data_IF_709963076416
#
_entry.id   IF_709963076416
#
_cell.length_a   1.000
_cell.length_b   1.000
_cell.length_c   1.000
_cell.angle_alpha   90.00
_cell.angle_beta   90.00
_cell.angle_gamma   90.00
#
_symmetry.space_group_name_H-M   'P 1'
#
loop_
_entity.id
_entity.type
_entity.pdbx_description
1 polymer ?
#
# COMPACT_ATOMS: atom_id res chain seq x y z
N UNK A 1 3.95 8.96 16.66
CA UNK A 1 3.42 9.35 15.24
C UNK A 1 2.55 8.49 15.08
N UNK A 2 1.32 9.42 14.45
CA UNK A 2 -0.04 8.69 14.44
C UNK A 2 0.15 8.02 13.15
N UNK A 3 -0.40 7.00 12.52
CA UNK A 3 -0.33 6.30 11.07
C UNK A 3 -2.09 6.29 10.86
N UNK A 4 -2.24 6.64 8.89
CA UNK A 4 -3.43 6.15 8.88
C UNK A 4 -3.52 5.08 7.51
N UNK A 5 -3.51 3.87 7.89
CA UNK A 5 -3.65 2.94 6.71
C UNK A 5 -5.00 3.14 6.27
N UNK A 6 -4.65 2.78 4.85
CA UNK A 6 -5.72 3.56 3.62
C UNK A 6 -6.04 2.35 2.69
N UNK A 7 -6.91 1.45 2.91
CA UNK A 7 -7.01 0.41 1.90
C UNK A 7 -8.68 0.70 1.04
N UNK A 8 -7.93 1.36 -0.36
CA UNK A 8 -8.89 1.37 -1.51
C UNK A 8 -9.25 0.11 -2.03
N UNK A 9 -10.06 -0.59 -2.02
CA UNK A 9 -10.90 -1.93 -2.21
C UNK A 9 -12.38 -1.36 -3.33
N UNK A 10 -12.67 -2.73 -3.80
CA UNK A 10 -13.54 -2.84 -5.10
C UNK A 10 -14.16 -4.03 -5.31
N UNK A 11 -15.14 -4.94 -4.52
CA UNK A 11 -15.35 -6.30 -5.25
C UNK A 11 -14.63 -7.57 -4.50
N UNK A 12 -13.80 -7.48 -3.78
CA UNK A 12 -12.95 -8.10 -3.14
C UNK A 12 -12.90 -8.23 -2.00
N UNK A 13 -14.16 -8.42 -1.58
CA UNK A 13 -14.44 -8.88 0.27
C UNK A 13 -13.65 -10.13 0.86
N UNK A 14 -13.39 -10.97 0.39
CA UNK A 14 -12.77 -11.82 0.73
C UNK A 14 -10.91 -11.83 1.32
N UNK A 15 -10.77 -10.77 -0.09
CA UNK A 15 -9.33 -10.41 0.02
C UNK A 15 -8.84 -9.53 1.28
N UNK A 16 -9.98 -8.27 1.68
CA UNK A 16 -10.24 -7.19 2.34
C UNK A 16 -10.07 -7.83 3.70
N UNK A 17 -10.96 -8.44 3.88
CA UNK A 17 -10.97 -9.19 4.89
C UNK A 17 -9.77 -9.52 5.54
N UNK A 18 -9.25 -10.78 4.64
CA UNK A 18 -7.38 -11.35 5.29
C UNK A 18 -6.38 -10.19 5.16
N UNK A 19 -6.89 -8.77 4.53
CA UNK A 19 -6.25 -7.44 4.70
C UNK A 19 -6.11 -7.50 6.44
N UNK A 20 -7.25 -6.88 6.58
CA UNK A 20 -8.02 -6.32 7.64
C UNK A 20 -7.83 -7.32 8.97
N UNK A 21 -7.75 -8.29 8.79
CA UNK A 21 -7.69 -9.73 9.66
C UNK A 21 -5.91 -9.11 9.98
N UNK A 22 -4.98 -9.23 9.11
CA UNK A 22 -3.80 -8.97 9.31
C UNK A 22 -3.12 -7.58 10.18
N UNK A 23 -3.98 -6.93 9.76
CA UNK A 23 -3.72 -5.24 10.79
C UNK A 23 -4.16 -5.20 12.30
N UNK A 24 -5.15 -6.29 12.90
CA UNK A 24 -5.08 -6.53 13.82
C UNK A 24 -4.30 -7.59 14.80
N UNK A 25 -3.19 -7.86 13.87
CA UNK A 25 -1.88 -8.38 14.85
C UNK A 25 -1.08 -7.64 14.37
N UNK A 26 -0.76 -5.94 14.41
CA UNK A 26 0.12 -5.11 14.34
C UNK A 26 0.82 -5.08 15.96
N UNK A 27 2.18 -4.99 15.83
CA UNK A 27 3.03 -4.76 17.33
C UNK A 27 2.93 -3.79 17.78
N UNK A 28 2.12 -2.52 16.35
CA UNK A 28 2.59 -1.13 16.49
C UNK A 28 0.86 -0.71 17.70
N UNK A 29 1.21 -0.04 18.48
CA UNK A 29 -0.11 0.24 19.34
C UNK A 29 -1.18 0.80 18.68
N UNK A 30 -2.79 -0.13 18.77
CA UNK A 30 -4.00 0.21 17.90
C UNK A 30 -4.15 2.03 18.43
N UNK A 31 -3.74 2.37 19.35
CA UNK A 31 -4.05 3.74 20.02
C UNK A 31 -3.61 4.49 18.92
N UNK A 32 -2.51 4.38 17.96
CA UNK A 32 -1.57 4.98 17.20
C UNK A 32 -1.69 5.33 15.64
N UNK A 33 -2.81 4.32 15.14
CA UNK A 33 -3.24 4.25 14.21
C UNK A 33 -4.88 4.71 13.89
N UNK A 34 -4.87 4.78 12.89
CA UNK A 34 -6.53 4.53 12.60
C UNK A 34 -6.51 3.53 11.22
N UNK A 35 -7.89 3.21 11.13
CA UNK A 35 -7.62 2.47 9.28
C UNK A 35 -8.84 2.80 8.38
N UNK A 36 -8.58 2.99 8.00
CA UNK A 36 -9.79 3.98 6.54
C UNK A 36 -9.60 2.92 5.52
N UNK A 37 -11.04 2.62 5.27
CA UNK A 37 -11.38 1.87 4.07
C UNK A 37 -12.02 2.34 3.18
N UNK A 38 -11.57 2.65 1.72
CA UNK A 38 -12.46 3.40 1.00
C UNK A 38 -12.91 2.22 -0.20
N UNK A 39 -14.38 1.96 -0.05
CA UNK A 39 -15.30 1.35 -0.78
C UNK A 39 -15.47 2.13 -1.93
N UNK A 40 -14.92 1.40 -3.03
CA UNK A 40 -14.71 2.49 -4.58
C UNK A 40 -15.98 1.60 -5.34
N UNK A 41 -17.36 1.92 -4.77
CA UNK A 41 -18.46 1.13 -5.33
C UNK A 41 -18.62 -0.21 -5.39
N UNK A 42 -18.26 -1.14 -4.76
CA UNK A 42 -18.38 -2.43 -4.32
C UNK A 42 -19.98 -2.71 -4.67
N UNK A 43 -20.20 -3.98 -5.08
CA UNK A 43 -21.58 -4.89 -5.59
C UNK A 43 -21.47 -5.76 -4.48
N UNK A 44 -20.30 -6.49 -3.91
CA UNK A 44 -20.26 -8.09 -2.98
C UNK A 44 -20.53 -7.37 -1.67
N UNK A 45 -19.95 -8.86 -1.06
CA UNK A 45 -19.99 -8.28 0.43
C UNK A 45 -19.47 -7.27 1.09
N UNK A 46 -18.23 -6.90 0.30
CA UNK A 46 -17.65 -5.85 0.70
C UNK A 46 -17.82 -4.90 2.30
N UNK A 47 -18.94 -4.17 2.03
CA UNK A 47 -19.72 -3.22 3.18
C UNK A 47 -20.18 -4.12 4.27
N UNK A 48 -20.48 -5.49 4.15
CA UNK A 48 -20.67 -6.17 5.42
C UNK A 48 -19.34 -6.62 5.97
N UNK A 49 -18.49 -6.70 5.47
CA UNK A 49 -17.13 -7.20 5.96
C UNK A 49 -16.38 -6.38 6.36
N UNK A 50 -16.35 -4.79 5.72
CA UNK A 50 -16.75 -3.49 6.76
C UNK A 50 -16.91 -3.41 8.08
N UNK A 51 -17.97 -3.59 8.02
CA UNK A 51 -18.84 -3.42 9.09
C UNK A 51 -18.96 -4.18 10.31
N UNK A 52 -18.11 -5.35 9.79
CA UNK A 52 -17.52 -6.71 10.84
C UNK A 52 -16.24 -6.00 11.76
N UNK A 53 -15.55 -5.33 11.35
CA UNK A 53 -14.17 -4.39 11.53
C UNK A 53 -14.81 -3.17 12.64
N UNK A 54 -15.52 -2.45 12.79
CA UNK A 54 -15.87 -1.11 13.07
C UNK A 54 -15.79 -0.77 14.75
N UNK A 55 -16.38 -2.58 15.03
CA UNK A 55 -15.82 -2.71 16.84
C UNK A 55 -14.50 -3.55 17.14
N UNK A 56 -13.78 -3.54 15.93
CA UNK A 56 -12.43 -4.94 16.65
C UNK A 56 -11.46 -3.66 16.04
N UNK A 57 -11.54 -2.70 15.65
CA UNK A 57 -10.28 -1.65 15.35
C UNK A 57 -10.94 -0.14 15.96
N UNK A 58 -10.23 0.13 17.25
CA UNK A 58 -10.79 1.62 17.90
C UNK A 58 -10.75 2.83 17.22
N UNK A 59 -10.17 2.97 15.66
CA UNK A 59 -10.02 3.96 15.25
C UNK A 59 -10.48 3.60 13.40
N UNK A 60 -11.59 2.93 13.48
CA UNK A 60 -11.95 2.69 12.09
C UNK A 60 -12.85 3.60 11.39
N UNK A 61 -12.78 3.99 10.09
CA UNK A 61 -13.41 4.18 9.29
C UNK A 61 -13.97 3.85 7.49
N UNK A 62 -15.09 3.42 8.11
CA UNK A 62 -16.10 3.41 6.56
C UNK A 62 -15.85 4.47 5.81
N UNK A 63 -15.55 4.60 4.26
CA UNK A 63 -15.75 5.68 3.45
C UNK A 63 -16.32 5.02 2.16
N UNK A 64 -17.66 4.92 1.53
CA UNK A 64 -18.28 4.48 0.07
C UNK A 64 -18.00 6.02 -0.54
N UNK A 65 -17.30 5.35 -1.80
CA UNK A 65 -16.92 6.34 -3.13
C UNK A 65 -17.76 5.83 -4.42
N UNK A 66 -18.34 6.87 -4.54
CA UNK A 66 -19.54 6.52 -5.82
C UNK A 66 -18.42 6.58 -7.00
N UNK A 67 -17.24 7.38 -6.99
CA UNK A 67 -16.42 7.74 -8.45
C UNK A 67 -15.74 6.03 -8.48
N UNK A 68 -15.73 5.36 -9.08
CA UNK A 68 -14.89 4.19 -9.36
C UNK A 68 -13.02 5.12 -9.95
N UNK A 69 -12.64 4.26 -8.99
CA UNK A 69 -10.69 4.46 -9.85
C UNK A 69 -10.00 4.67 -8.23
N UNK A 70 -8.94 3.64 -8.44
CA UNK A 70 -7.91 3.57 -7.69
C UNK A 70 -7.82 4.79 -7.06
N UNK A 71 -6.82 5.94 -7.89
CA UNK A 71 -6.39 7.01 -6.97
C UNK A 71 -7.71 8.20 -6.93
N UNK A 72 -8.82 7.69 -7.28
CA UNK A 72 -10.03 8.35 -6.72
C UNK A 72 -10.31 8.39 -5.05
N UNK A 73 -10.01 6.91 -4.78
CA UNK A 73 -10.25 5.90 -3.40
C UNK A 73 -8.61 6.28 -2.71
N UNK A 74 -7.81 6.33 -3.03
CA UNK A 74 -6.49 6.85 -2.53
C UNK A 74 -6.51 7.96 -2.19
N UNK A 75 -7.25 9.17 -3.14
CA UNK A 75 -7.84 10.38 -2.36
C UNK A 75 -8.47 10.96 -1.50
N UNK A 76 -9.79 9.95 -1.63
CA UNK A 76 -10.91 9.96 -0.85
C UNK A 76 -10.09 9.93 0.58
N UNK A 77 -9.39 8.32 0.79
CA UNK A 77 -8.61 8.28 1.93
C UNK A 77 -7.79 9.41 2.50
N UNK A 78 -6.77 10.14 1.60
CA UNK A 78 -6.25 11.45 1.54
C UNK A 78 -6.40 12.11 2.47
N UNK A 79 -8.17 12.49 2.29
CA UNK A 79 -8.91 13.62 2.77
C UNK A 79 -9.27 13.47 3.71
N UNK A 80 -9.68 12.23 4.32
CA UNK A 80 -10.11 11.59 5.65
C UNK A 80 -9.10 11.28 6.51
N UNK A 81 -8.00 10.79 5.82
CA UNK A 81 -6.64 10.60 6.89
C UNK A 81 -6.55 11.70 8.19
N UNK A 82 -6.22 11.35 9.49
CA UNK A 82 -5.91 12.22 10.33
C UNK A 82 -4.19 12.09 10.81
N UNK A 83 -3.87 11.35 10.23
CA UNK A 83 -2.28 10.59 10.59
C UNK A 83 -1.27 11.55 9.91
N UNK A 84 -0.26 11.44 10.24
CA UNK A 84 0.88 12.22 9.73
C UNK A 84 1.64 11.56 8.65
N UNK A 85 1.65 10.25 8.77
CA UNK A 85 1.66 9.52 8.16
C UNK A 85 0.80 8.97 7.13
N UNK A 86 0.62 8.24 6.04
CA UNK A 86 -0.32 7.81 4.68
C UNK A 86 -0.10 6.45 5.04
N UNK A 87 -0.45 5.34 5.22
CA UNK A 87 0.32 4.17 4.63
C UNK A 87 -0.80 3.40 3.80
N UNK A 88 -0.48 3.75 2.45
CA UNK A 88 -1.49 2.85 0.87
C UNK A 88 -0.67 1.39 0.96
N UNK A 89 -2.39 0.98 1.41
CA UNK A 89 -2.00 -0.60 1.09
C UNK A 89 -3.46 -1.09 0.15
N UNK A 90 -2.82 -2.38 -0.81
CA UNK A 90 -3.79 -2.19 -1.73
C UNK A 90 -4.63 -3.77 -0.57
N UNK A 91 -5.88 -4.30 -1.33
CA UNK A 91 -6.63 -4.98 -0.39
C UNK A 91 -6.42 -6.52 -0.38
N UNK A 92 -5.43 -6.96 -1.06
CA UNK A 92 -4.79 -8.16 -1.60
C UNK A 92 -3.79 -8.70 -0.76
N UNK A 93 -3.13 -7.51 0.28
CA UNK A 93 -1.84 -7.96 1.29
C UNK A 93 -2.39 -8.81 2.31
N UNK A 94 -1.32 -9.19 2.92
CA UNK A 94 -1.44 -9.76 4.20
C UNK A 94 0.32 -8.77 5.02
N UNK A 95 -0.08 -7.77 6.12
CA UNK A 95 0.78 -7.15 6.62
C UNK A 95 1.48 -8.24 7.77
N UNK A 96 2.81 -7.77 7.50
CA UNK A 96 3.92 -8.59 9.07
C UNK A 96 2.98 -8.10 10.14
N UNK A 97 3.20 -8.75 11.38
CA UNK A 97 2.81 -8.10 12.48
C UNK A 97 3.65 -6.57 12.82
N UNK A 98 5.20 -6.79 12.49
CA UNK A 98 5.86 -5.54 12.15
C UNK A 98 5.62 -3.96 11.45
N UNK A 99 5.13 -4.35 10.55
CA UNK A 99 4.59 -3.63 9.49
C UNK A 99 4.70 -1.95 9.87
N UNK A 100 3.45 -1.86 10.65
CA UNK A 100 3.44 -0.08 11.22
C UNK A 100 4.51 -0.36 12.33
N UNK A 101 5.11 -0.58 12.38
CA UNK A 101 6.38 -0.42 13.50
C UNK A 101 7.73 0.23 12.59
N UNK A 102 7.61 -0.70 11.65
CA UNK A 102 8.93 -0.52 10.65
C UNK A 102 8.73 0.60 10.17
N UNK A 103 7.64 1.02 9.68
CA UNK A 103 7.31 2.33 8.73
C UNK A 103 7.77 3.42 9.96
N UNK A 104 6.95 3.26 11.22
CA UNK A 104 7.02 4.13 12.37
C UNK A 104 8.62 4.97 12.85
N UNK A 105 9.48 3.64 12.61
CA UNK A 105 10.74 3.43 12.65
C UNK A 105 11.20 4.30 11.93
N UNK A 106 11.31 4.09 10.45
CA UNK A 106 11.59 4.99 9.36
C UNK A 106 11.94 6.22 9.40
N UNK A 107 10.12 6.63 9.42
CA UNK A 107 9.38 8.23 9.15
C UNK A 107 10.39 8.53 10.80
N UNK A 108 11.10 8.60 11.60
CA UNK A 108 11.85 9.15 12.64
C UNK A 108 13.03 10.36 12.19
N UNK A 109 13.02 9.71 10.77
CA UNK A 109 14.37 10.82 10.04
C UNK A 109 13.13 11.60 9.26
N UNK A 110 13.57 12.87 9.50
CA UNK A 110 12.76 14.15 9.07
C UNK A 110 12.80 13.58 7.67
N UNK A 111 13.80 13.60 6.83
CA UNK A 111 14.33 13.73 5.28
C UNK A 111 13.96 12.51 4.82
N UNK A 112 13.11 11.39 5.35
CA UNK A 112 12.18 10.46 4.88
C UNK A 112 11.07 10.71 4.50
N UNK A 113 10.58 11.00 3.37
CA UNK A 113 9.26 10.79 2.60
C UNK A 113 8.38 9.76 2.16
N UNK A 114 9.02 8.76 2.22
CA UNK A 114 8.38 7.58 1.30
C UNK A 114 9.01 6.08 2.22
N UNK A 115 8.42 5.38 2.66
CA UNK A 115 8.76 3.57 2.81
C UNK A 115 8.01 3.08 2.44
N UNK A 116 9.11 1.88 2.06
CA UNK A 116 8.26 0.56 2.02
C UNK A 116 9.25 -0.44 2.24
N UNK A 117 8.69 -1.57 2.13
CA UNK A 117 9.85 -2.99 2.38
C UNK A 117 9.20 -4.29 1.58
N UNK A 118 9.00 -5.40 2.23
CA UNK A 118 9.40 -6.43 1.19
C UNK A 118 7.95 -6.92 0.75
N UNK A 119 8.12 -6.88 -0.48
CA UNK A 119 6.49 -7.72 -0.89
C UNK A 119 6.75 -8.83 -1.69
N UNK A 120 6.27 -10.05 -0.38
CA UNK A 120 6.46 -11.09 -0.93
C UNK A 120 5.51 -12.21 -1.65
N UNK A 121 5.83 -12.34 -2.58
CA UNK A 121 4.33 -13.32 -3.33
C UNK A 121 4.03 -14.09 -2.57
N UNK A 122 2.39 -14.19 -2.05
CA UNK A 122 1.39 -15.02 -2.05
C UNK A 122 0.63 -15.43 -3.07
N UNK A 123 1.59 -16.53 -4.00
CA UNK A 123 0.71 -17.08 -5.50
C UNK A 123 -0.63 -17.89 -5.08
N UNK A 124 -1.09 -17.65 -5.56
CA UNK A 124 -3.07 -18.19 -5.14
C UNK A 124 -2.90 -20.44 -5.65
N UNK A 125 -1.95 -20.31 -6.60
CA UNK A 125 -1.88 -21.34 -6.80
C UNK A 125 -0.03 -21.34 -7.20
N UNK A 126 0.47 -22.75 -7.12
CA UNK A 126 1.62 -23.01 -7.56
C UNK A 126 2.23 -22.33 -8.68
N UNK A 127 3.17 -21.56 -8.21
CA UNK A 127 3.47 -20.50 -9.71
C UNK A 127 4.33 -21.53 -11.01
N UNK A 128 4.14 -21.53 -12.30
CA UNK A 128 5.05 -22.49 -13.37
C UNK A 128 6.23 -21.73 -12.70
N UNK A 129 7.42 -22.75 -13.63
CA UNK A 129 8.28 -22.41 -13.14
C UNK A 129 9.26 -21.54 -14.20
N UNK A 130 8.31 -21.02 -15.30
CA UNK A 130 8.87 -20.03 -16.19
C UNK A 130 8.90 -18.50 -15.10
N UNK A 131 7.57 -18.78 -13.96
CA UNK A 131 7.95 -17.51 -13.38
C UNK A 131 9.65 -16.87 -12.11
N UNK A 132 9.50 -18.03 -12.27
CA UNK A 132 11.51 -18.12 -11.83
C UNK A 132 12.30 -17.64 -12.73
N UNK A 133 12.38 -17.19 -13.98
CA UNK A 133 13.12 -16.63 -14.54
C UNK A 133 12.80 -14.83 -14.93
N UNK A 134 11.71 -14.35 -14.23
CA UNK A 134 11.03 -13.19 -14.29
C UNK A 134 12.30 -12.29 -13.04
N UNK A 135 12.73 -13.31 -12.15
CA UNK A 135 13.57 -12.70 -11.02
C UNK A 135 14.59 -11.86 -11.41
N UNK A 136 14.42 -10.55 -11.36
CA UNK A 136 15.08 -9.22 -11.58
C UNK A 136 16.20 -9.45 -10.41
N UNK A 137 17.68 -9.79 -10.74
CA UNK A 137 18.81 -9.97 -9.42
C UNK A 137 19.81 -8.87 -9.69
N UNK A 138 20.47 -8.04 -8.34
CA UNK A 138 21.56 -7.15 -8.27
C UNK A 138 21.90 -6.56 -7.32
N UNK A 139 23.12 -7.06 -6.83
CA UNK A 139 23.47 -6.87 -5.56
C UNK A 139 22.93 -7.38 -4.36
N UNK A 140 22.33 -8.31 -4.71
CA UNK A 140 21.64 -9.07 -3.15
C UNK A 140 20.21 -8.45 -3.55
N UNK A 141 19.54 -7.64 -4.30
CA UNK A 141 18.47 -7.29 -4.41
C UNK A 141 17.65 -7.91 -5.58
N UNK A 142 16.38 -8.44 -5.17
CA UNK A 142 15.82 -8.61 -6.33
C UNK A 142 14.13 -8.48 -6.44
N UNK A 143 13.67 -8.71 -7.37
CA UNK A 143 12.15 -8.29 -8.09
C UNK A 143 11.33 -8.94 -8.98
N UNK A 144 10.16 -8.96 -9.09
CA UNK A 144 9.30 -9.13 -10.33
C UNK A 144 8.81 -8.27 -9.95
N UNK A 145 8.90 -7.31 -11.06
CA UNK A 145 8.25 -5.68 -11.04
C UNK A 145 6.61 -5.62 -11.40
N UNK A 146 6.26 -6.60 -12.35
CA UNK A 146 5.06 -6.99 -13.00
C UNK A 146 3.84 -7.51 -11.70
N UNK A 147 4.29 -8.11 -10.59
CA UNK A 147 3.61 -8.52 -9.43
C UNK A 147 3.89 -7.87 -8.61
N UNK A 148 4.42 -6.65 -8.22
CA UNK A 148 4.91 -5.81 -7.07
C UNK A 148 6.04 -6.69 -5.82
N UNK A 149 6.35 -7.61 -6.70
CA UNK A 149 7.29 -8.58 -5.56
C UNK A 149 8.24 -7.58 -5.60
N UNK A 150 9.50 -7.94 -4.28
CA UNK A 150 10.19 -7.24 -4.07
C UNK A 150 11.15 -7.68 -2.70
N UNK A 151 12.25 -8.14 -3.11
CA UNK A 151 12.88 -8.83 -1.90
C UNK A 151 14.50 -7.95 -1.76
N UNK A 152 14.68 -7.09 -1.02
CA UNK A 152 15.82 -6.56 -0.98
C UNK A 152 17.00 -7.05 0.82
N UNK A 153 16.61 -7.94 1.31
CA UNK A 153 17.16 -8.19 2.26
C UNK A 153 16.89 -7.46 3.58
N UNK A 154 17.70 -8.27 4.37
CA UNK A 154 17.13 -7.82 5.94
C UNK A 154 18.09 -6.59 6.54
N UNK A 155 18.73 -5.93 5.89
CA UNK A 155 19.05 -4.50 5.89
C UNK A 155 17.96 -3.35 5.61
N UNK A 156 18.03 -2.38 6.76
CA UNK A 156 17.68 -0.97 6.54
C UNK A 156 18.30 -0.32 5.65
N UNK A 157 17.45 0.13 4.39
CA UNK A 157 18.39 1.09 3.44
C UNK A 157 17.79 2.64 2.49
N UNK A 158 19.01 3.11 1.99
CA UNK A 158 17.91 4.42 1.11
C UNK A 158 17.89 3.58 -0.19
N UNK A 159 16.84 3.37 -0.75
CA UNK A 159 16.62 2.94 -1.99
C UNK A 159 16.18 4.06 -2.86
N UNK A 160 15.89 3.86 -4.25
CA UNK A 160 15.18 4.69 -5.62
C UNK A 160 13.75 4.67 -5.06
N UNK A 161 12.68 5.76 -5.20
CA UNK A 161 11.40 5.83 -4.46
C UNK A 161 10.51 5.00 -5.26
N UNK A 162 11.13 4.75 -7.10
CA UNK A 162 10.52 3.76 -7.74
C UNK A 162 10.47 2.78 -7.44
N UNK A 163 11.33 1.96 -6.28
CA UNK A 163 10.87 0.75 -5.14
C UNK A 163 9.66 0.95 -4.82
N UNK A 164 9.19 2.07 -3.87
CA UNK A 164 7.88 1.70 -3.56
C UNK A 164 6.72 1.46 -4.14
N UNK A 165 6.19 0.59 -4.09
CA UNK A 165 5.07 0.32 -4.81
C UNK A 165 3.44 -0.11 -4.33
N UNK A 166 2.68 0.54 -5.02
CA UNK A 166 1.06 0.95 -4.84
C UNK A 166 0.82 0.12 -3.29
N UNK A 167 1.06 -1.51 -3.68
CA UNK A 167 0.42 -2.56 -2.60
C UNK A 167 1.01 -2.36 -0.69
N UNK A 168 2.75 -1.98 -0.79
CA UNK A 168 2.84 -1.41 0.04
C UNK A 168 3.88 0.52 0.16
N UNK A 169 2.89 1.22 0.65
CA UNK A 169 3.46 2.57 -0.23
C UNK A 169 3.06 3.64 1.56
N UNK A 170 3.79 3.60 1.81
CA UNK A 170 3.67 4.95 3.20
C UNK A 170 4.64 5.92 3.00
N UNK A 171 4.01 7.22 2.92
CA UNK A 171 3.97 8.72 2.39
C UNK A 171 3.81 9.52 3.89
N UNK A 172 4.69 10.27 4.10
CA UNK A 172 4.30 11.48 4.48
C UNK A 172 3.43 12.38 4.13
N UNK A 173 2.50 12.75 5.22
CA UNK A 173 0.71 13.52 4.79
C UNK A 173 1.55 14.86 3.62
N UNK A 174 2.28 15.52 4.54
CA UNK A 174 2.89 16.60 4.09
C UNK A 174 3.17 16.91 2.54
N UNK A 175 4.10 15.92 2.47
CA UNK A 175 4.91 15.60 1.10
C UNK A 175 3.59 15.20 0.24
N UNK A 176 2.74 14.55 0.32
CA UNK A 176 1.69 14.11 -1.08
C UNK A 176 0.63 15.45 -0.88
N UNK A 177 0.67 15.92 -0.26
CA UNK A 177 0.09 16.98 -0.34
C UNK A 177 0.89 18.33 -1.06
N UNK A 178 1.66 18.53 -0.82
CA UNK A 178 2.31 19.47 -1.45
C UNK A 178 2.91 19.07 -3.54
N UNK A 179 3.08 18.02 -3.41
CA UNK A 179 2.91 17.28 -4.89
C UNK A 179 1.31 17.46 -5.35
N UNK A 180 0.34 17.64 -4.54
CA UNK A 180 -0.98 17.29 -5.17
C UNK A 180 -1.73 15.65 -5.06
N UNK A 181 -1.13 14.67 -4.62
CA UNK A 181 -1.18 13.46 -4.42
C UNK A 181 -0.81 12.65 -5.91
N UNK A 182 -1.88 11.27 -6.02
CA UNK A 182 -1.72 10.94 -7.25
C UNK A 182 -2.11 11.00 -8.39
N UNK A 183 -1.38 11.45 -9.51
CA UNK A 183 -1.45 11.59 -10.60
C UNK A 183 -0.27 11.03 -11.95
N UNK A 184 -0.85 11.04 -13.44
CA UNK A 184 -1.95 10.80 -13.69
C UNK A 184 -2.80 9.86 -12.73
N UNK A 185 -4.35 9.62 -13.58
CA UNK A 185 -5.58 8.96 -13.09
C UNK A 185 -5.61 7.28 -13.01
N UNK A 186 -5.80 6.47 -12.36
CA UNK A 186 -5.94 5.13 -12.02
C UNK A 186 -7.43 5.18 -12.42
N UNK A 187 -8.18 5.51 -12.83
CA UNK A 187 -9.59 5.13 -13.79
C UNK A 187 -9.80 3.69 -14.35
N UNK A 188 -11.11 3.26 -13.97
CA UNK A 188 -11.18 1.66 -14.72
C UNK A 188 -11.11 2.38 -16.53
N UNK A 189 -10.55 0.93 -17.22
CA UNK A 189 -10.13 1.25 -18.54
C UNK A 189 -11.06 1.97 -19.46
N UNK A 190 -12.31 1.91 -19.45
CA UNK A 190 -13.52 3.02 -20.08
C UNK A 190 -13.69 3.91 -19.71
N UNK A 191 -13.23 4.48 -18.85
CA UNK A 191 -12.95 5.61 -18.45
C UNK A 191 -11.67 6.53 -18.04
N UNK A 192 -10.62 5.94 -18.79
CA UNK A 192 -9.34 5.89 -18.58
C UNK A 192 -8.83 6.95 -20.04
N UNK A 193 -8.24 8.59 -19.78
CA UNK A 193 -8.04 9.05 -20.59
C UNK A 193 -6.42 9.39 -20.68
N UNK A 194 -5.48 8.91 -19.75
CA UNK A 194 -4.39 8.65 -19.51
C UNK A 194 -3.87 7.82 -18.89
N UNK A 195 -2.70 6.67 -19.99
CA UNK A 195 -2.08 5.99 -19.40
C UNK A 195 -1.16 6.45 -18.30
N UNK A 196 -0.81 5.55 -16.85
CA UNK A 196 0.12 6.64 -16.08
C UNK A 196 -0.65 5.90 -14.77
N UNK A 197 0.73 5.68 -14.00
CA UNK A 197 0.28 4.91 -12.26
C UNK A 197 0.84 6.14 -11.77
N UNK A 198 0.21 6.18 -10.87
CA UNK A 198 0.16 8.15 -9.86
C UNK A 198 1.77 7.40 -9.11
N UNK A 199 1.94 5.89 -8.81
CA UNK A 199 2.71 5.80 -8.11
C UNK A 199 4.39 6.51 -8.64
N UNK A 200 4.24 6.07 -9.62
CA UNK A 200 5.65 6.44 -10.88
C UNK A 200 5.63 7.86 -10.41
N UNK A 201 4.48 8.55 -10.98
CA UNK A 201 4.30 10.30 -10.66
C UNK A 201 4.99 10.53 -9.37
N UNK A 202 4.36 10.11 -8.07
CA UNK A 202 4.96 10.86 -6.65
C UNK A 202 6.46 10.50 -7.12
N UNK A 203 7.11 8.97 -7.08
CA UNK A 203 8.08 8.68 -6.57
C UNK A 203 8.86 9.63 -7.30
N UNK A 204 8.90 9.89 -8.49
CA UNK A 204 9.63 11.02 -9.11
C UNK A 204 9.47 12.75 -9.08
N UNK A 205 8.70 13.28 -8.37
CA UNK A 205 8.23 14.20 -7.52
C UNK A 205 9.58 14.06 -6.21
N UNK A 206 8.87 12.95 -5.58
CA UNK A 206 10.08 12.98 -4.15
C UNK A 206 11.34 13.07 -4.41
N UNK A 207 12.00 12.16 -5.67
CA UNK A 207 13.30 12.57 -6.14
C UNK A 207 13.50 13.99 -6.48
N UNK A 208 12.48 14.75 -7.33
CA UNK A 208 13.16 15.94 -7.42
C UNK A 208 13.02 16.76 -6.79
N UNK A 209 12.60 16.54 -5.30
CA UNK A 209 12.25 17.58 -4.47
C UNK A 209 13.45 17.19 -3.25
N UNK A 210 14.34 15.97 -3.95
CA UNK A 210 15.19 15.78 -2.70
C UNK A 210 15.28 14.81 -1.67
N UNK A 211 14.25 14.48 -1.69
CA UNK A 211 13.50 13.78 -0.33
C UNK A 211 14.06 12.27 -0.35
N UNK A 212 14.14 11.69 0.37
CA UNK A 212 14.78 9.83 1.15
C UNK A 212 13.68 8.81 0.64
N UNK A 213 13.73 8.42 -0.17
CA UNK A 213 12.89 6.59 -0.05
C UNK A 213 13.58 5.72 0.71
N UNK A 214 13.10 5.15 1.81
CA UNK A 214 13.67 3.89 2.27
C UNK A 214 12.32 2.47 2.34
N UNK A 215 13.62 1.64 2.33
CA UNK A 215 13.22 0.32 2.81
C UNK A 215 13.60 -0.34 3.95
N UNK A 216 12.54 -0.83 4.62
CA UNK A 216 12.77 -1.57 5.76
C UNK A 216 12.10 -2.97 5.83
N UNK A 217 12.93 -3.92 6.05
CA UNK A 217 12.44 -5.42 6.20
C UNK A 217 11.64 -5.09 7.24
N UNK A 218 11.15 -4.41 8.48
CA UNK A 218 10.14 -4.86 9.19
C UNK A 218 8.72 -4.34 8.76
N UNK A 219 8.46 -3.28 7.76
CA UNK A 219 7.79 -2.23 6.69
C UNK A 219 7.05 -3.87 5.50
N UNK A 220 7.25 -4.75 5.69
CA UNK A 220 6.85 -6.06 4.85
C UNK A 220 5.47 -6.51 4.88
N UNK A 221 5.21 -7.01 3.29
CA UNK A 221 4.03 -7.51 3.30
C UNK A 221 3.85 -8.68 2.46
N UNK A 222 2.89 -10.07 2.59
CA UNK A 222 2.57 -10.83 1.57
C UNK A 222 1.74 -9.94 0.60
N UNK A 223 1.75 -10.13 -0.46
CA UNK A 223 1.41 -9.87 -1.93
C UNK A 223 0.85 -10.79 -2.76
N UNK A 224 -0.75 -10.82 -2.41
CA UNK A 224 -1.51 -11.71 -3.63
C UNK A 224 -1.22 -12.06 -4.61
N UNK A 225 -0.99 -13.02 -5.37
CA UNK A 225 -0.81 -13.43 -6.79
C UNK A 225 -2.01 -14.19 -7.66
N UNK A 226 -2.84 -13.50 -8.11
CA UNK A 226 -3.70 -14.44 -8.75
C UNK A 226 -3.42 -14.90 -9.59
N UNK A 227 -4.18 -16.48 -9.77
CA UNK A 227 -3.60 -17.65 -11.17
C UNK A 227 -3.85 -16.85 -12.55
N UNK A 228 -4.97 -15.79 -12.66
CA UNK A 228 -5.13 -15.18 -13.87
C UNK A 228 -3.95 -14.45 -14.31
N UNK A 229 -3.01 -14.15 -13.71
CA UNK A 229 -1.66 -12.79 -13.75
C UNK A 229 -0.83 -13.99 -13.68
N UNK A 230 -0.59 -15.19 -13.84
CA UNK A 230 0.73 -15.60 -14.44
C UNK A 230 -0.02 -16.79 -15.48
#
# INVERSE_FOLDING_TARGET
MYLSVIIPTRNRASLLDKALDSILTQTYSLHNFEVIVVDNGSTDETREICSSYEQKVSHYRYIYEEIPGLHVGRHAGLKAAQGEILVYADDDIRAFPTWLEGIAEAFKNPQVALVGGKNIPDFEIEPPDWIKQLWIEHNGRRSIPMFSVLDFGDEIQEISPLYVWGCNFSIRKSVLQEIRGFHPDGMPKDRLQYRGDGETTVSLAIQRLGYKAVYNPKASVYHWVSANRM
#
